data_IF_463656972248
#
_entry.id   IF_463656972248
#
_cell.length_a   1.000
_cell.length_b   1.000
_cell.length_c   1.000
_cell.angle_alpha   90.00
_cell.angle_beta   90.00
_cell.angle_gamma   90.00
#
_symmetry.space_group_name_H-M   'P 1'
#
loop_
_entity.id
_entity.type
_entity.pdbx_description
1 polymer ?
#
# COMPACT_ATOMS: atom_id res chain seq x y z
N UNK A 1 -73.25 1.40 -61.85
CA UNK A 1 -71.92 1.23 -61.12
C UNK A 1 -71.60 0.96 -59.48
N UNK A 2 -70.84 0.04 -59.26
CA UNK A 2 -69.92 -0.07 -58.25
C UNK A 2 -70.54 -0.13 -56.98
N UNK A 3 -70.53 -1.55 -55.83
CA UNK A 3 -70.28 -1.70 -54.67
C UNK A 3 -70.36 -1.02 -53.52
N UNK A 4 -71.44 -1.39 -52.09
CA UNK A 4 -70.89 -2.26 -51.45
C UNK A 4 -69.84 -2.18 -50.35
N UNK A 5 -70.32 -2.30 -49.11
CA UNK A 5 -69.40 -2.50 -47.99
C UNK A 5 -68.51 -1.53 -47.55
N UNK A 6 -68.22 -1.26 -46.15
CA UNK A 6 -68.82 -2.12 -44.98
C UNK A 6 -68.28 -1.44 -43.65
N UNK A 7 -68.63 -1.70 -42.36
CA UNK A 7 -68.13 -1.29 -41.18
C UNK A 7 -66.44 -0.56 -40.69
N UNK A 8 -67.32 0.11 -39.43
CA UNK A 8 -66.51 0.53 -38.32
C UNK A 8 -64.78 0.38 -37.80
N UNK A 9 -64.24 1.08 -36.86
CA UNK A 9 -64.74 1.43 -35.42
C UNK A 9 -63.79 2.19 -34.95
N UNK A 10 -63.43 2.68 -33.70
CA UNK A 10 -62.20 2.70 -32.79
C UNK A 10 -62.69 4.87 -31.96
N UNK A 11 -62.76 4.43 -31.12
CA UNK A 11 -62.40 4.17 -29.72
C UNK A 11 -61.02 4.96 -29.28
N UNK A 12 -61.31 5.43 -28.05
CA UNK A 12 -60.32 5.91 -26.97
C UNK A 12 -58.80 6.20 -27.30
N UNK A 13 -58.05 7.42 -26.95
CA UNK A 13 -57.19 7.92 -26.42
C UNK A 13 -57.30 8.48 -25.14
N UNK A 14 -57.52 8.44 -23.61
CA UNK A 14 -57.16 9.30 -22.94
C UNK A 14 -55.62 9.26 -22.13
N UNK A 15 -55.31 11.01 -21.81
CA UNK A 15 -54.32 11.10 -21.83
C UNK A 15 -53.83 10.91 -20.43
N UNK A 16 -52.66 9.84 -19.90
CA UNK A 16 -52.22 9.98 -18.63
C UNK A 16 -50.99 10.95 -18.79
N UNK A 17 -50.51 11.43 -17.92
CA UNK A 17 -49.21 12.64 -17.84
C UNK A 17 -48.26 11.36 -16.69
N UNK A 18 -48.01 10.83 -17.60
CA UNK A 18 -46.85 9.77 -15.73
C UNK A 18 -45.69 11.00 -16.29
N UNK A 19 -45.26 11.46 -14.52
CA UNK A 19 -44.90 12.08 -13.98
C UNK A 19 -43.95 11.72 -14.20
N UNK A 20 -42.10 11.21 -14.81
CA UNK A 20 -41.42 10.62 -14.39
C UNK A 20 -40.29 11.51 -13.39
N UNK A 21 -40.38 10.94 -12.26
CA UNK A 21 -39.70 11.59 -10.79
C UNK A 21 -38.29 11.02 -10.96
N UNK A 22 -37.50 12.04 -11.47
CA UNK A 22 -35.63 11.48 -12.07
C UNK A 22 -35.24 11.26 -10.54
N UNK A 23 -35.36 9.81 -9.64
CA UNK A 23 -34.49 9.43 -8.77
C UNK A 23 -33.38 9.85 -9.45
N UNK A 24 -32.33 11.00 -8.47
CA UNK A 24 -30.98 11.86 -8.97
C UNK A 24 -30.23 10.62 -7.58
N UNK A 25 -29.70 9.49 -8.00
CA UNK A 25 -28.72 9.02 -7.36
C UNK A 25 -27.08 9.82 -7.34
N UNK A 26 -27.78 10.92 -6.33
CA UNK A 26 -26.48 11.34 -5.55
C UNK A 26 -25.52 10.19 -5.80
N UNK A 27 -23.89 9.95 -6.45
CA UNK A 27 -23.37 9.24 -6.19
C UNK A 27 -22.08 10.03 -5.48
N UNK A 28 -22.53 9.36 -4.08
CA UNK A 28 -21.79 10.31 -3.09
C UNK A 28 -20.11 9.96 -3.71
N UNK A 29 -19.17 11.35 -4.22
CA UNK A 29 -18.21 11.02 -4.32
C UNK A 29 -17.72 10.46 -3.19
N UNK A 30 -17.42 9.63 -3.44
CA UNK A 30 -16.45 9.44 -1.72
C UNK A 30 -15.01 9.84 -1.81
N UNK A 31 -15.18 10.71 -0.96
CA UNK A 31 -13.41 11.07 -0.97
C UNK A 31 -11.99 10.29 -0.63
N UNK A 32 -11.70 10.23 -1.94
CA UNK A 32 -10.60 9.22 -2.07
C UNK A 32 -9.64 9.71 -0.99
N UNK A 33 -9.18 9.10 0.63
CA UNK A 33 -8.38 9.52 1.33
C UNK A 33 -6.57 9.06 0.73
N UNK A 34 -6.20 10.15 0.64
CA UNK A 34 -4.73 9.45 0.36
C UNK A 34 -3.50 8.57 1.12
N UNK A 35 -3.26 8.09 0.52
CA UNK A 35 -2.40 6.96 1.34
C UNK A 35 -1.42 7.88 2.65
N UNK A 36 -1.38 7.24 3.88
CA UNK A 36 -1.09 7.81 4.70
C UNK A 36 0.13 6.73 5.36
N UNK A 37 1.22 7.02 6.84
CA UNK A 37 1.85 5.66 7.14
C UNK A 37 0.80 5.73 8.32
N UNK A 38 0.78 4.23 9.01
CA UNK A 38 0.18 3.62 9.80
C UNK A 38 1.07 2.87 10.25
N UNK A 39 1.05 2.63 12.12
CA UNK A 39 1.92 1.86 12.93
C UNK A 39 1.65 0.81 12.70
N UNK A 40 0.82 0.03 11.70
CA UNK A 40 0.71 -1.42 11.05
C UNK A 40 1.14 -1.39 9.67
N UNK A 41 1.27 -0.37 9.13
CA UNK A 41 1.71 -0.68 7.66
C UNK A 41 1.52 1.37 6.82
N UNK A 42 1.27 1.10 5.91
CA UNK A 42 0.95 2.09 5.11
C UNK A 42 -0.45 2.03 3.78
N UNK A 43 -1.56 3.43 3.85
CA UNK A 43 -2.53 2.95 3.19
C UNK A 43 -2.86 1.79 3.26
N UNK A 44 -3.44 1.63 2.10
CA UNK A 44 -4.50 0.10 2.37
C UNK A 44 -3.95 -0.83 2.46
N UNK A 45 -2.19 -1.46 2.31
CA UNK A 45 -1.65 -2.06 3.16
C UNK A 45 -1.50 -1.91 4.79
N UNK A 46 -1.75 -2.93 5.44
CA UNK A 46 -1.46 -3.02 6.91
C UNK A 46 -1.99 -4.75 7.01
N UNK A 47 -0.97 -4.83 8.06
CA UNK A 47 -0.23 -5.95 8.48
C UNK A 47 -1.48 -6.93 9.08
N UNK A 48 -1.95 -8.10 8.85
CA UNK A 48 -3.04 -8.83 9.13
C UNK A 48 -4.03 -8.90 8.13
N UNK A 49 -3.75 -7.46 7.31
CA UNK A 49 -5.18 -7.53 6.42
C UNK A 49 -5.09 -8.26 5.14
N UNK A 50 -6.10 -9.31 4.23
CA UNK A 50 -6.03 -9.77 3.19
C UNK A 50 -5.31 -9.07 2.29
N UNK A 51 -4.30 -10.07 1.48
CA UNK A 51 -3.79 -9.56 0.83
C UNK A 51 -4.11 -8.57 -0.50
N UNK A 52 -5.41 -9.58 -1.25
CA UNK A 52 -6.23 -9.46 -2.38
C UNK A 52 -7.43 -8.23 -2.17
N UNK A 53 -7.28 -7.87 -0.65
CA UNK A 53 -8.34 -6.94 -0.57
C UNK A 53 -7.80 -5.71 -0.68
N UNK A 54 -6.18 -5.60 -0.34
CA UNK A 54 -5.35 -4.49 -0.14
C UNK A 54 -5.33 -4.11 -0.98
N UNK A 55 -4.95 -5.02 -2.63
CA UNK A 55 -4.80 -4.93 -3.85
C UNK A 55 -5.67 -4.40 -4.06
N UNK A 56 -7.23 -4.45 -4.01
CA UNK A 56 -7.88 -4.15 -5.10
C UNK A 56 -7.96 -2.91 -4.39
N UNK A 57 -7.94 -2.20 -3.12
CA UNK A 57 -8.20 -0.70 -2.82
C UNK A 57 -6.81 -0.20 -3.46
N UNK A 58 -6.11 -0.96 -3.56
CA UNK A 58 -4.69 0.31 -4.18
C UNK A 58 -4.66 0.05 -5.72
N UNK A 59 -5.48 -0.45 -6.35
CA UNK A 59 -5.94 -0.42 -7.71
C UNK A 59 -6.18 1.28 -8.00
N UNK A 60 -7.25 2.35 -7.50
CA UNK A 60 -7.32 3.41 -7.56
C UNK A 60 -5.79 4.43 -7.44
N UNK A 61 -5.05 3.79 -7.06
CA UNK A 61 -3.53 4.66 -6.63
C UNK A 61 -2.32 3.88 -7.68
N UNK A 62 -2.26 2.42 -7.73
CA UNK A 62 -1.39 2.18 -8.83
C UNK A 62 -1.59 1.05 -9.64
N UNK A 63 -2.17 0.89 -11.08
CA UNK A 63 -2.32 -0.51 -11.55
C UNK A 63 -1.88 -1.52 -11.52
N UNK A 64 -0.60 -1.43 -10.76
CA UNK A 64 0.48 -2.85 -10.80
C UNK A 64 -0.39 -3.52 -9.82
N UNK A 65 -1.40 -2.87 -8.44
CA UNK A 65 -1.65 -3.62 -7.72
C UNK A 65 -3.10 -4.77 -8.19
N UNK A 66 -3.25 -5.24 -9.53
CA UNK A 66 -4.11 -5.80 -10.53
C UNK A 66 -3.16 -7.02 -10.42
N UNK A 67 -1.88 -7.07 -9.67
CA UNK A 67 -0.49 -8.08 -9.95
C UNK A 67 -0.34 -8.91 -8.58
N UNK A 68 -1.08 -9.62 -8.03
CA UNK A 68 -1.10 -10.10 -7.00
C UNK A 68 -0.03 -11.58 -7.67
N UNK A 69 0.61 -12.34 -6.88
CA UNK A 69 0.85 -13.67 -7.30
C UNK A 69 2.64 -13.61 -6.61
N UNK A 70 3.26 -15.26 -6.88
CA UNK A 70 4.70 -15.65 -6.12
C UNK A 70 5.65 -14.72 -6.65
N UNK A 71 6.37 -14.18 -5.25
CA UNK A 71 7.31 -13.61 -4.89
C UNK A 71 8.58 -14.20 -4.91
N UNK A 72 10.03 -13.75 -4.63
CA UNK A 72 10.93 -14.57 -5.18
C UNK A 72 11.15 -15.54 -3.71
N UNK A 73 10.06 -14.83 -2.38
CA UNK A 73 10.33 -16.22 -1.46
C UNK A 73 9.52 -17.16 -1.36
N UNK A 74 8.40 -17.47 -2.37
CA UNK A 74 7.19 -18.32 -3.12
C UNK A 74 6.15 -17.65 -1.90
N UNK A 75 6.18 -16.55 -1.38
CA UNK A 75 4.62 -15.92 -0.42
C UNK A 75 4.03 -15.49 -1.94
N UNK A 76 2.58 -15.17 -1.93
CA UNK A 76 1.87 -14.40 -2.55
C UNK A 76 2.12 -12.80 -2.21
N UNK A 77 2.30 -11.98 -2.99
CA UNK A 77 2.81 -10.71 -2.92
C UNK A 77 2.37 -10.05 -3.91
N UNK A 78 2.37 -8.08 -3.73
CA UNK A 78 2.17 -7.54 -4.80
C UNK A 78 2.72 -6.35 -4.21
N UNK A 79 3.82 -5.73 -5.46
CA UNK A 79 4.08 -4.50 -5.30
C UNK A 79 3.98 -3.43 -6.26
N UNK A 80 4.11 -2.00 -5.24
CA UNK A 80 2.81 -0.83 -5.98
C UNK A 80 3.54 0.39 -5.61
N UNK A 81 3.58 1.16 -6.74
CA UNK A 81 4.13 2.46 -6.42
C UNK A 81 3.03 3.49 -5.15
N UNK A 82 3.40 3.84 -4.42
CA UNK A 82 2.32 4.83 -3.21
C UNK A 82 3.26 6.38 -3.16
N UNK A 83 2.20 6.94 -3.11
CA UNK A 83 2.72 8.86 -2.52
C UNK A 83 1.85 8.49 -1.13
N UNK A 84 2.69 8.41 -0.36
CA UNK A 84 2.48 8.82 0.89
C UNK A 84 3.48 10.01 1.32
N UNK A 85 2.06 10.86 2.24
CA UNK A 85 3.06 12.15 1.92
C UNK A 85 3.50 13.01 1.04
N UNK A 86 4.80 13.46 1.06
CA UNK A 86 5.27 13.98 0.45
C UNK A 86 6.66 13.26 -0.36
N UNK A 87 6.19 11.83 -0.09
CA UNK A 87 7.41 10.82 -0.26
C UNK A 87 6.39 9.83 -1.82
N UNK A 88 7.14 9.15 -2.68
CA UNK A 88 7.19 8.13 -3.54
C UNK A 88 7.66 7.50 -2.78
N UNK A 89 6.98 6.11 -2.47
CA UNK A 89 7.50 4.84 -2.17
C UNK A 89 7.21 3.56 -3.08
N UNK A 90 8.31 2.26 -3.60
CA UNK A 90 7.86 0.97 -3.88
C UNK A 90 7.92 0.21 -2.78
N UNK A 91 6.14 0.09 -2.97
CA UNK A 91 5.75 -0.95 -1.64
C UNK A 91 5.48 -1.96 -1.83
N UNK A 92 6.41 -3.52 -1.30
CA UNK A 92 5.82 -4.65 -1.27
C UNK A 92 5.14 -5.32 -0.21
N UNK A 93 4.12 -6.09 -0.59
CA UNK A 93 3.41 -6.41 0.69
C UNK A 93 3.58 -7.87 0.53
N UNK A 94 3.53 -8.92 1.53
CA UNK A 94 3.70 -10.03 0.75
C UNK A 94 2.44 -10.56 2.27
N UNK A 95 1.86 -12.13 1.65
CA UNK A 95 0.82 -12.68 2.59
C UNK A 95 1.39 -13.93 3.37
N UNK A 96 1.55 -14.30 4.33
CA UNK A 96 1.82 -15.33 4.89
C UNK A 96 0.92 -16.79 4.23
N UNK A 97 0.31 -17.57 4.97
CA UNK A 97 -0.19 -18.80 4.44
C UNK A 97 -1.64 -18.70 4.25
N UNK A 98 -2.27 -17.89 5.08
CA UNK A 98 -3.47 -17.74 5.44
C UNK A 98 -4.03 -16.55 4.26
N UNK A 99 -2.88 -16.46 3.42
CA UNK A 99 -3.54 -15.15 2.59
C UNK A 99 -4.08 -13.36 3.23
N UNK A 100 -3.06 -13.65 4.48
CA UNK A 100 -2.89 -12.22 5.29
C UNK A 100 -2.05 -11.49 5.35
N UNK A 101 -1.57 -10.39 4.86
CA UNK A 101 -0.18 -9.62 4.99
C UNK A 101 0.34 -9.90 6.43
N UNK A 102 1.79 -10.46 6.07
CA UNK A 102 2.63 -10.34 7.05
C UNK A 102 3.72 -9.61 7.54
N UNK A 103 4.19 -9.25 6.09
CA UNK A 103 5.41 -8.22 5.94
C UNK A 103 5.29 -7.15 4.96
N UNK A 104 5.48 -6.18 4.99
CA UNK A 104 5.23 -4.97 4.15
C UNK A 104 6.65 -4.34 4.04
N UNK A 105 7.38 -3.85 3.37
CA UNK A 105 8.60 -3.06 2.76
C UNK A 105 8.47 -2.28 1.67
N UNK A 106 8.66 -0.91 2.12
CA UNK A 106 8.66 0.46 1.49
C UNK A 106 9.87 0.78 1.32
N UNK A 107 10.19 1.06 0.29
CA UNK A 107 11.34 1.72 -0.14
C UNK A 107 11.45 3.00 -0.75
N UNK A 108 12.43 3.76 -0.32
CA UNK A 108 11.87 5.53 -0.82
C UNK A 108 12.11 5.44 -2.47
N UNK A 109 11.71 5.54 -3.54
CA UNK A 109 11.96 5.86 -5.08
C UNK A 109 12.67 7.62 -5.14
N UNK A 110 12.75 8.05 -4.71
CA UNK A 110 13.23 9.40 -4.79
C UNK A 110 15.09 9.11 -4.58
N UNK A 111 15.87 9.53 -5.44
CA UNK A 111 17.08 9.02 -5.01
C UNK A 111 18.02 9.58 -3.63
N UNK A 112 18.38 8.60 -2.88
CA UNK A 112 18.28 9.31 -1.48
C UNK A 112 20.10 9.74 -1.92
N UNK A 113 20.61 10.59 -0.94
CA UNK A 113 21.96 11.39 -1.05
C UNK A 113 23.06 10.02 -0.76
N UNK A 114 23.94 10.14 -1.86
CA UNK A 114 25.41 9.13 -1.84
C UNK A 114 25.68 9.04 -0.33
N UNK A 115 25.62 8.09 0.18
CA UNK A 115 26.36 7.61 1.44
C UNK A 115 27.80 7.90 0.62
N UNK A 116 29.12 7.70 1.32
CA UNK A 116 30.48 7.71 1.23
C UNK A 116 30.89 6.17 1.89
N UNK A 117 30.41 6.38 3.17
CA UNK A 117 30.91 5.53 4.36
C UNK A 117 30.20 4.79 5.26
N UNK A 118 29.83 3.73 5.67
CA UNK A 118 29.12 2.83 6.63
C UNK A 118 28.13 4.12 7.81
N UNK A 119 28.91 4.50 8.18
CA UNK A 119 28.84 5.68 9.49
C UNK A 119 27.86 6.59 8.46
N UNK A 120 28.43 7.40 7.01
CA UNK A 120 26.70 8.02 6.47
C UNK A 120 26.28 7.26 6.32
N UNK A 121 25.97 6.13 5.92
CA UNK A 121 24.81 5.33 5.39
C UNK A 121 23.64 4.99 6.50
N UNK A 122 24.41 4.86 7.86
CA UNK A 122 24.00 4.82 9.44
C UNK A 122 23.69 6.38 9.65
N UNK A 123 23.94 7.57 9.51
CA UNK A 123 23.49 9.00 8.86
C UNK A 123 22.08 9.20 8.58
N UNK A 124 21.76 8.24 7.38
CA UNK A 124 21.06 8.48 6.48
C UNK A 124 19.45 7.54 6.63
N UNK A 125 20.12 6.62 7.26
CA UNK A 125 18.98 5.74 8.29
C UNK A 125 18.24 6.56 9.28
N UNK A 126 19.22 7.23 10.50
CA UNK A 126 18.41 7.79 11.33
C UNK A 126 17.95 9.16 11.06
N UNK A 127 18.38 9.86 9.76
CA UNK A 127 17.60 11.13 9.60
C UNK A 127 16.40 10.30 8.60
N UNK A 128 16.19 9.38 8.15
CA UNK A 128 15.37 8.31 7.34
C UNK A 128 14.25 8.59 8.35
N UNK A 129 14.51 7.89 9.68
CA UNK A 129 13.64 7.23 10.79
C UNK A 129 13.47 8.50 11.28
N UNK A 130 14.20 9.63 11.74
CA UNK A 130 13.69 10.94 12.14
C UNK A 130 12.77 11.55 10.98
N UNK A 131 12.80 11.17 10.06
CA UNK A 131 11.14 12.28 9.15
C UNK A 131 10.12 11.32 9.46
N UNK A 132 10.38 10.30 9.60
CA UNK A 132 8.99 9.40 10.11
C UNK A 132 8.34 9.43 11.57
N UNK A 133 9.16 10.08 12.44
CA UNK A 133 8.57 10.13 13.80
C UNK A 133 7.09 10.80 14.73
N UNK A 134 6.91 11.72 13.77
CA UNK A 134 5.49 12.40 13.50
C UNK A 134 4.76 11.36 13.51
N UNK A 135 4.61 10.19 12.77
CA UNK A 135 3.64 9.16 12.05
C UNK A 135 3.97 8.14 13.14
N UNK A 136 4.84 7.55 12.83
CA UNK A 136 5.28 6.08 13.47
C UNK A 136 5.62 6.15 14.97
N UNK A 137 5.75 7.76 15.55
CA UNK A 137 6.47 7.81 17.09
C UNK A 137 7.56 7.72 17.00
N UNK A 138 7.84 7.75 18.63
CA UNK A 138 9.58 7.60 18.16
C UNK A 138 10.22 6.40 18.46
N UNK A 139 11.54 6.65 18.06
CA UNK A 139 12.52 5.37 17.76
C UNK A 139 13.48 5.01 18.71
N UNK A 140 13.94 3.99 18.71
CA UNK A 140 15.10 3.29 19.84
C UNK A 140 15.91 4.05 19.13
N UNK A 141 17.58 4.28 19.82
CA UNK A 141 18.74 4.11 19.47
C UNK A 141 19.05 2.68 18.09
N UNK A 142 19.71 3.12 16.95
CA UNK A 142 20.06 2.22 16.04
C UNK A 142 20.78 1.30 16.71
N UNK A 143 20.56 -0.38 16.53
CA UNK A 143 20.82 -1.57 16.86
C UNK A 143 21.85 -1.99 15.31
N UNK A 144 23.15 -2.08 15.43
CA UNK A 144 24.00 -2.26 14.61
C UNK A 144 24.04 -3.52 14.43
N UNK A 145 23.60 -4.69 13.17
CA UNK A 145 24.15 -6.10 12.69
C UNK A 145 25.10 -6.07 12.09
N UNK A 146 26.35 -6.51 11.97
CA UNK A 146 27.47 -6.91 10.63
C UNK A 146 26.66 -8.40 9.92
N UNK A 147 26.73 -8.48 9.12
CA UNK A 147 26.22 -9.49 7.92
C UNK A 147 27.25 -9.63 6.89
N UNK A 148 27.01 -11.07 6.00
CA UNK A 148 28.38 -11.01 6.00
C UNK A 148 28.84 -10.14 4.36
N UNK A 149 27.78 -9.52 3.80
CA UNK A 149 28.10 -8.74 2.51
C UNK A 149 28.05 -7.31 3.18
N UNK A 150 27.62 -6.90 4.27
CA UNK A 150 26.64 -5.69 4.45
C UNK A 150 26.58 -5.49 5.85
N UNK A 151 26.89 -3.93 6.10
CA UNK A 151 26.09 -3.77 8.03
C UNK A 151 25.14 -3.20 8.19
N UNK A 152 23.98 -3.30 8.45
CA UNK A 152 22.77 -3.07 8.94
C UNK A 152 22.80 -2.03 10.25
N UNK A 153 21.56 -0.96 9.98
CA UNK A 153 21.40 -0.03 11.29
C UNK A 153 20.03 -0.29 11.20
N UNK A 154 19.52 -0.88 12.33
CA UNK A 154 18.19 -0.88 12.73
C UNK A 154 17.55 0.14 13.46
N UNK A 155 16.37 1.05 13.57
CA UNK A 155 15.90 2.03 13.76
C UNK A 155 14.42 1.42 14.07
N UNK A 156 14.40 0.98 15.74
CA UNK A 156 12.51 0.13 15.78
C UNK A 156 11.58 1.45 16.66
N UNK A 157 10.19 1.46 15.82
CA UNK A 157 9.81 2.13 16.02
C UNK A 157 8.74 1.42 17.31
N UNK A 158 8.12 2.34 18.37
CA UNK A 158 7.37 1.83 19.17
C UNK A 158 6.31 0.92 18.78
N UNK A 159 5.70 1.61 17.23
CA UNK A 159 4.43 0.93 16.67
C UNK A 159 4.96 -0.75 16.00
N UNK A 160 6.27 -1.07 16.44
CA UNK A 160 7.04 -2.26 15.31
C UNK A 160 7.41 -2.22 14.03
N UNK A 161 7.19 -0.98 13.46
CA UNK A 161 7.91 -0.64 12.28
C UNK A 161 9.51 -0.35 12.51
N UNK A 162 10.11 -0.29 11.19
CA UNK A 162 11.95 -0.57 11.44
C UNK A 162 11.94 0.11 10.33
N UNK A 163 12.51 1.18 10.28
CA UNK A 163 13.54 1.73 9.13
C UNK A 163 15.19 0.99 9.59
N UNK A 164 15.48 0.74 8.26
CA UNK A 164 16.52 0.21 8.03
C UNK A 164 17.51 0.96 6.77
N UNK A 165 18.67 1.16 7.42
CA UNK A 165 20.14 1.48 6.34
C UNK A 165 21.05 0.41 5.84
N UNK A 166 21.31 0.04 5.10
CA UNK A 166 22.15 -1.46 4.88
C UNK A 166 23.43 -0.42 4.01
N UNK A 167 24.34 -0.70 4.77
CA UNK A 167 26.01 -0.49 3.55
C UNK A 167 26.64 -1.41 3.18
N UNK A 168 26.51 -1.39 1.69
CA UNK A 168 27.49 -2.73 1.25
C UNK A 168 29.09 -2.15 0.44
N UNK A 169 29.72 -2.47 1.14
CA UNK A 169 31.32 -1.71 0.73
C UNK A 169 31.33 -2.23 -0.39
N UNK A 170 31.48 -3.14 -1.03
CA UNK A 170 31.55 -3.57 -2.67
C UNK A 170 31.16 -2.34 -3.54
N UNK A 171 29.98 -2.03 -3.44
CA UNK A 171 29.21 -1.67 -4.60
C UNK A 171 29.39 -0.07 -3.66
N UNK A 172 30.01 0.41 -2.28
CA UNK A 172 29.86 1.61 -2.01
C UNK A 172 28.43 2.16 -2.10
N UNK A 173 27.74 1.19 -1.93
CA UNK A 173 25.66 1.82 -2.15
C UNK A 173 25.47 1.69 -0.64
N UNK A 174 24.76 2.49 -0.54
CA UNK A 174 23.43 2.00 1.06
C UNK A 174 21.81 2.10 0.29
N UNK A 175 21.26 1.11 1.06
CA UNK A 175 20.26 1.01 0.71
C UNK A 175 19.21 1.15 1.62
N UNK A 176 18.03 2.05 1.94
CA UNK A 176 16.99 2.29 2.87
C UNK A 176 15.95 1.46 2.76
N UNK A 177 15.20 1.27 3.58
CA UNK A 177 13.79 0.59 3.57
C UNK A 177 12.85 0.57 4.49
N UNK A 178 11.55 0.97 4.75
CA UNK A 178 10.73 0.59 5.94
C UNK A 178 10.54 -0.74 6.16
N UNK A 179 10.28 -1.50 7.24
CA UNK A 179 9.84 -2.35 7.31
C UNK A 179 8.67 -2.57 8.32
N UNK A 180 7.63 -3.00 8.05
CA UNK A 180 6.13 -4.01 9.03
C UNK A 180 6.34 -4.94 9.24
N UNK A 181 6.71 -5.63 9.87
CA UNK A 181 6.31 -7.38 10.19
C UNK A 181 5.37 -7.68 11.05
N UNK A 182 4.64 -8.16 10.75
CA UNK A 182 3.39 -9.10 12.06
C UNK A 182 4.43 -10.44 13.13
N UNK A 183 4.34 -9.68 14.24
CA UNK A 183 5.11 -10.32 14.91
C UNK A 183 4.35 -11.43 15.30
N UNK A 184 5.17 -12.58 14.93
CA UNK A 184 4.60 -14.22 15.20
C UNK A 184 4.70 -14.33 17.05
N UNK A 185 3.42 -14.89 17.14
CA UNK A 185 3.61 -15.51 18.29
C UNK A 185 4.32 -16.65 18.55
N UNK A 186 5.49 -16.61 18.51
CA UNK A 186 6.03 -17.90 18.54
C UNK A 186 7.78 -17.31 18.65
N UNK A 187 8.08 -15.90 18.06
CA UNK A 187 9.46 -15.86 18.39
C UNK A 187 9.93 -14.55 19.24
N UNK A 188 9.70 -15.39 20.60
CA UNK A 188 10.32 -14.96 22.00
C UNK A 188 11.29 -16.68 22.60
N UNK A 189 11.87 -16.54 22.10
CA UNK A 189 13.44 -17.27 23.07
C UNK A 189 14.47 -17.28 21.84
N UNK A 190 15.91 -16.70 21.45
CA UNK A 190 16.79 -16.98 21.50
C UNK A 190 18.14 -15.73 21.39
N UNK A 191 18.11 -15.84 22.42
CA UNK A 191 19.57 -14.62 22.86
C UNK A 191 19.86 -15.37 24.26
#
# INVERSE_FOLDING_TARGET
>A
MKRRHVLLPAVCVTASCLLVAGSGMSVARMKVEAPDFQAQGLGPFLLKRPLRDAAADALRFDPAAAHVGPGCDARDQVTVQLTVGVRTLSVMSMAGTDGRIEEIIALPLAPLPKARSAAACAALGGDFAASLRERLGPFEPAVHVPKPVSEEYSYRFSGGARAVARWFAGGRTCDIALHFEALHSGSSARG
#
